data_IF_619559815290
#
_entry.id   IF_619559815290
#
_cell.length_a   1.000
_cell.length_b   1.000
_cell.length_c   1.000
_cell.angle_alpha   90.00
_cell.angle_beta   90.00
_cell.angle_gamma   90.00
#
_symmetry.space_group_name_H-M   'P 1'
#
loop_
_entity.id
_entity.type
_entity.pdbx_description
1 polymer ?
#
# COMPACT_ATOMS: atom_id res chain seq x y z
N UNK A 1 -27.44 34.38 -2.05
CA UNK A 1 -26.66 32.83 -1.99
C UNK A 1 -27.42 32.26 -1.00
N UNK A 2 -28.07 31.15 -1.01
CA UNK A 2 -28.79 30.50 0.01
C UNK A 2 -27.79 29.76 0.73
N UNK A 3 -28.20 30.03 2.40
CA UNK A 3 -27.71 29.30 3.18
C UNK A 3 -27.24 27.74 2.81
N UNK A 4 -28.35 27.17 2.11
CA UNK A 4 -28.79 25.95 2.01
C UNK A 4 -27.20 25.36 1.08
N UNK A 5 -27.11 26.09 0.37
CA UNK A 5 -25.76 25.71 -0.95
C UNK A 5 -24.47 25.62 -0.42
N UNK A 6 -24.04 26.56 1.25
CA UNK A 6 -23.31 26.65 1.52
C UNK A 6 -22.89 25.70 2.33
N UNK A 7 -24.16 24.87 2.87
CA UNK A 7 -24.14 24.29 3.96
C UNK A 7 -24.04 22.43 2.99
N UNK A 8 -24.23 22.70 2.03
CA UNK A 8 -23.94 21.41 1.17
C UNK A 8 -22.28 21.64 0.50
N UNK A 9 -22.00 22.79 0.48
CA UNK A 9 -20.92 22.90 -0.08
C UNK A 9 -19.51 22.41 1.05
N UNK A 10 -19.86 22.49 2.51
CA UNK A 10 -18.74 21.84 3.29
C UNK A 10 -19.02 20.44 3.78
N UNK A 11 -20.14 19.61 3.28
CA UNK A 11 -20.04 18.30 3.38
C UNK A 11 -19.30 17.55 2.75
N UNK A 12 -19.07 18.15 1.14
CA UNK A 12 -18.35 17.41 -0.24
C UNK A 12 -16.42 17.70 0.32
N UNK A 13 -16.35 18.55 1.05
CA UNK A 13 -15.06 18.96 1.53
C UNK A 13 -14.35 18.31 2.57
N UNK A 14 -15.42 18.42 3.57
CA UNK A 14 -14.86 17.68 4.57
C UNK A 14 -14.64 16.19 5.03
N UNK A 15 -14.66 15.38 3.84
CA UNK A 15 -14.11 13.83 4.40
C UNK A 15 -12.59 13.52 4.12
N UNK A 16 -11.32 14.84 3.45
CA UNK A 16 -10.10 14.74 3.27
C UNK A 16 -9.80 15.07 5.23
N UNK A 17 -9.95 15.59 5.89
CA UNK A 17 -9.33 15.30 7.22
C UNK A 17 -9.79 14.70 8.07
N UNK A 18 -10.72 13.57 7.99
CA UNK A 18 -11.15 12.82 8.91
C UNK A 18 -10.47 11.23 8.49
N UNK A 19 -9.93 11.36 7.22
CA UNK A 19 -9.27 10.23 7.01
C UNK A 19 -8.03 10.12 7.07
N UNK A 20 -7.05 11.50 7.02
CA UNK A 20 -6.29 11.70 7.17
C UNK A 20 -5.57 11.65 8.94
N UNK A 21 -6.10 11.81 9.49
CA UNK A 21 -5.55 11.85 11.14
C UNK A 21 -6.14 9.95 11.55
N UNK A 22 -6.98 9.34 10.60
CA UNK A 22 -6.71 7.75 10.94
C UNK A 22 -6.11 6.92 10.62
N UNK A 23 -5.08 7.65 9.03
CA UNK A 23 -3.97 7.52 8.78
C UNK A 23 -2.40 7.47 9.05
N UNK A 24 -2.51 8.27 10.01
CA UNK A 24 -1.17 9.20 10.67
C UNK A 24 -1.32 8.11 12.25
N UNK A 25 -2.01 7.80 12.53
CA UNK A 25 -2.27 6.28 13.88
C UNK A 25 -1.49 5.78 13.14
N UNK A 26 -0.79 4.69 13.92
CA UNK A 26 -0.06 3.53 13.80
C UNK A 26 -1.20 2.57 13.44
N UNK A 27 -2.00 2.24 14.05
CA UNK A 27 -3.37 1.84 14.19
C UNK A 27 -3.70 1.74 12.63
N UNK A 28 -3.90 3.29 12.40
CA UNK A 28 -4.43 3.23 10.80
C UNK A 28 -3.31 2.79 9.74
N UNK A 29 -2.66 3.15 9.95
CA UNK A 29 -1.59 2.65 8.96
C UNK A 29 -1.49 1.52 8.97
N UNK A 30 -1.23 0.39 10.29
CA UNK A 30 -1.35 -1.31 10.13
C UNK A 30 -2.36 -1.74 9.46
N UNK A 31 -3.63 -0.83 9.50
CA UNK A 31 -4.65 -1.48 8.98
C UNK A 31 -5.21 -1.17 7.41
N UNK A 32 -4.47 -0.76 6.95
CA UNK A 32 -4.13 0.15 5.51
C UNK A 32 -3.53 -0.60 4.96
N UNK A 33 -2.21 -1.34 5.51
CA UNK A 33 -1.53 -1.92 4.85
C UNK A 33 -1.37 -3.15 4.71
N UNK A 34 -2.23 -3.74 5.52
CA UNK A 34 -2.51 -4.83 5.76
C UNK A 34 -3.81 -4.83 4.84
N UNK A 35 -5.02 -4.16 4.46
CA UNK A 35 -5.91 -4.10 3.48
C UNK A 35 -5.15 -4.51 2.37
N UNK A 36 -4.35 -3.98 1.70
CA UNK A 36 -3.18 -3.76 0.33
C UNK A 36 -2.18 -4.85 0.46
N UNK A 37 -1.78 -5.79 1.46
CA UNK A 37 -0.92 -7.00 1.32
C UNK A 37 0.19 -6.80 1.73
N UNK A 38 0.59 -5.06 2.57
CA UNK A 38 2.15 -5.08 2.59
C UNK A 38 2.42 -5.74 4.35
N UNK A 39 1.66 -6.11 4.67
CA UNK A 39 1.55 -6.47 6.26
C UNK A 39 0.82 -8.08 6.49
N UNK A 40 1.28 -9.17 7.08
CA UNK A 40 0.46 -10.22 7.51
C UNK A 40 -0.82 -9.57 7.90
N UNK A 41 -1.69 -10.43 7.40
CA UNK A 41 -3.26 -10.09 7.81
C UNK A 41 -3.52 -10.73 9.05
N UNK A 42 -3.01 -12.23 9.35
CA UNK A 42 -2.50 -13.19 10.79
C UNK A 42 -1.68 -12.91 11.54
N UNK A 43 -0.88 -11.69 11.76
CA UNK A 43 -0.63 -11.31 12.77
C UNK A 43 -1.24 -10.41 13.66
N UNK A 44 -1.18 -10.15 14.45
CA UNK A 44 -1.69 -9.57 16.19
C UNK A 44 -1.31 -8.12 15.87
N UNK A 45 -2.05 -7.10 15.73
CA UNK A 45 -1.62 -5.95 15.39
C UNK A 45 -0.16 -5.41 16.62
N UNK A 46 -0.59 -6.18 17.55
CA UNK A 46 0.28 -5.27 18.98
C UNK A 46 1.74 -6.44 18.57
N UNK A 47 1.90 -7.60 18.30
CA UNK A 47 3.00 -8.20 17.24
C UNK A 47 4.39 -7.59 16.23
N UNK A 48 2.95 -6.44 15.28
CA UNK A 48 4.00 -5.86 14.80
C UNK A 48 4.99 -4.67 15.31
N UNK A 49 5.99 -5.09 15.14
CA UNK A 49 7.42 -4.60 15.10
C UNK A 49 7.29 -2.54 14.70
N UNK A 50 8.02 -2.31 15.07
CA UNK A 50 8.01 -0.63 14.37
C UNK A 50 8.90 -0.66 13.06
N UNK A 51 9.74 -1.41 13.15
CA UNK A 51 10.85 -1.99 12.17
C UNK A 51 10.11 -2.68 10.95
N UNK A 52 8.72 -3.70 11.14
CA UNK A 52 8.27 -4.47 9.85
C UNK A 52 7.30 -3.51 9.97
N UNK A 53 6.37 -2.39 10.51
CA UNK A 53 5.64 -1.51 9.74
C UNK A 53 6.72 -0.46 8.88
N UNK A 54 7.62 0.15 9.37
CA UNK A 54 8.84 0.91 8.82
C UNK A 54 8.75 0.18 7.34
N UNK A 55 9.61 -1.09 7.47
CA UNK A 55 9.60 -1.74 6.21
C UNK A 55 8.08 -1.81 5.01
N UNK A 56 7.20 -2.01 5.88
CA UNK A 56 5.87 -2.29 4.68
C UNK A 56 5.73 -0.87 4.26
N UNK A 57 5.67 0.30 5.09
CA UNK A 57 5.08 1.50 4.38
C UNK A 57 7.05 2.16 3.64
N UNK A 58 8.22 1.49 3.42
CA UNK A 58 9.02 1.73 2.18
C UNK A 58 8.57 1.01 1.15
N UNK A 59 7.81 -0.15 1.70
CA UNK A 59 7.32 -0.96 0.02
C UNK A 59 6.33 -0.04 -0.97
N UNK A 60 5.16 0.25 0.32
CA UNK A 60 4.54 1.33 -0.20
C UNK A 60 5.42 2.42 -0.69
N UNK A 61 5.79 3.05 -0.45
CA UNK A 61 6.45 3.95 -1.04
C UNK A 61 7.01 4.15 -2.13
N UNK A 62 8.01 2.98 -2.22
CA UNK A 62 8.79 2.10 -3.54
C UNK A 62 7.53 1.96 -4.74
N UNK A 63 6.69 1.48 -4.18
CA UNK A 63 5.77 1.09 -5.13
C UNK A 63 4.72 2.13 -5.55
N UNK A 64 4.39 3.14 -5.00
CA UNK A 64 4.12 4.68 -5.60
C UNK A 64 5.20 5.45 -5.64
N UNK A 65 6.45 5.11 -6.27
CA UNK A 65 7.45 6.23 -6.10
C UNK A 65 7.12 7.77 -5.74
N UNK A 66 6.84 7.21 -4.58
CA UNK A 66 6.89 8.23 -3.39
C UNK A 66 8.91 8.27 -2.55
N UNK A 67 9.26 9.18 -2.06
CA UNK A 67 10.04 9.76 -1.70
C UNK A 67 10.29 8.25 -0.37
N UNK A 68 11.28 7.31 -0.82
CA UNK A 68 11.32 6.25 0.61
C UNK A 68 12.41 6.54 1.77
N UNK A 69 11.42 6.99 2.77
CA UNK A 69 12.07 7.08 4.25
C UNK A 69 11.48 6.13 5.30
N UNK A 70 10.43 5.36 5.17
CA UNK A 70 9.78 4.34 5.58
C UNK A 70 9.34 4.87 7.22
N UNK A 71 8.87 5.93 6.65
CA UNK A 71 7.56 7.20 7.70
C UNK A 71 6.83 7.21 7.05
N UNK A 72 5.33 7.75 8.01
CA UNK A 72 4.19 8.26 7.27
C UNK A 72 4.05 9.49 7.03
N UNK A 73 5.39 10.05 5.94
CA UNK A 73 5.34 11.70 5.90
C UNK A 73 4.32 12.23 4.78
N UNK A 74 3.89 13.23 4.73
CA UNK A 74 3.09 14.07 4.39
C UNK A 74 2.62 13.68 3.26
N UNK A 75 3.62 13.36 2.42
CA UNK A 75 2.85 12.97 0.83
C UNK A 75 2.60 11.03 0.95
N UNK A 76 3.28 10.50 1.78
CA UNK A 76 2.69 8.99 1.93
C UNK A 76 0.85 9.06 2.61
N UNK A 77 1.20 9.88 3.51
CA UNK A 77 -0.13 10.20 4.17
C UNK A 77 -1.16 10.55 3.18
N UNK A 78 -1.15 11.69 2.18
CA UNK A 78 -1.96 12.31 1.65
C UNK A 78 -2.16 11.19 -0.21
N UNK A 79 -1.23 10.04 -0.19
CA UNK A 79 -1.45 9.00 -1.21
C UNK A 79 -2.18 7.54 -0.47
N UNK A 80 -2.14 7.79 0.96
CA UNK A 80 -3.21 6.34 1.31
C UNK A 80 -4.46 6.70 1.67
N UNK A 81 -4.71 8.67 1.90
CA UNK A 81 -5.84 9.11 1.71
C UNK A 81 -6.79 9.33 0.45
N UNK A 82 -6.10 8.78 -0.65
CA UNK A 82 -6.82 9.28 -2.03
C UNK A 82 -7.84 8.22 -2.13
N UNK A 83 -9.14 8.58 -2.56
CA UNK A 83 -9.93 7.39 -2.97
C UNK A 83 -9.55 6.81 -3.82
N UNK A 84 -9.74 5.58 -3.62
CA UNK A 84 -9.24 4.55 -4.52
C UNK A 84 -10.81 4.21 -5.66
N UNK A 85 -11.00 3.86 -7.15
CA UNK A 85 -11.68 3.93 -7.58
C UNK A 85 -11.58 2.19 -7.66
N UNK A 86 -12.70 1.03 -7.21
CA UNK A 86 -13.10 -0.21 -7.38
C UNK A 86 -13.28 -0.82 -6.38
N UNK A 87 -14.30 -1.43 -5.84
CA UNK A 87 -15.21 -2.57 -5.68
C UNK A 87 -14.13 -3.10 -4.52
N UNK A 88 -14.40 -3.27 -3.33
CA UNK A 88 -13.71 -4.24 -2.53
C UNK A 88 -13.74 -5.46 -2.74
N UNK A 89 -12.84 -6.22 -3.95
CA UNK A 89 -12.28 -7.15 -3.77
C UNK A 89 -10.86 -7.89 -3.01
N UNK A 90 -10.96 -8.46 -2.01
CA UNK A 90 -9.98 -9.16 -1.70
C UNK A 90 -9.12 -9.57 -2.94
N UNK A 91 -7.46 -9.41 -1.95
CA UNK A 91 -6.57 -9.36 -3.70
C UNK A 91 -6.64 -10.80 -4.44
N UNK A 92 -6.84 -10.43 -5.60
CA UNK A 92 -7.07 -11.23 -6.86
C UNK A 92 -5.98 -11.99 -6.53
N UNK A 93 -5.95 -13.59 -7.05
CA UNK A 93 -4.50 -14.47 -7.26
C UNK A 93 -3.51 -14.11 -8.06
N UNK A 94 -3.34 -13.00 -8.79
CA UNK A 94 -2.37 -12.36 -9.67
C UNK A 94 -1.44 -11.19 -8.82
N UNK A 95 -2.72 -10.19 -7.86
CA UNK A 95 -1.51 -9.75 -6.69
C UNK A 95 -0.59 -10.63 -5.88
N UNK A 96 -1.14 -11.64 -5.56
CA UNK A 96 -0.81 -12.29 -4.52
C UNK A 96 1.16 -12.89 -5.19
N UNK A 97 0.94 -12.85 -6.62
CA UNK A 97 1.88 -13.49 -7.18
C UNK A 97 3.00 -12.38 -7.45
N UNK A 98 2.49 -11.20 -7.47
CA UNK A 98 3.54 -10.17 -8.04
C UNK A 98 4.26 -9.97 -6.09
N UNK A 99 3.20 -9.77 -5.07
CA UNK A 99 3.87 -9.78 -3.69
C UNK A 99 4.87 -10.76 -3.46
N UNK A 100 4.90 -11.98 -3.68
CA UNK A 100 4.88 -13.25 -3.47
C UNK A 100 6.26 -13.29 -4.20
N UNK A 101 6.31 -12.18 -5.86
CA UNK A 101 7.82 -12.78 -6.57
C UNK A 101 8.49 -11.55 -5.64
N UNK A 102 8.21 -10.25 -5.78
CA UNK A 102 9.07 -9.51 -4.34
C UNK A 102 9.35 -9.86 -3.41
N UNK A 103 8.61 -10.71 -3.05
CA UNK A 103 9.53 -11.50 -1.46
C UNK A 103 10.19 -12.47 -2.21
N UNK A 104 10.54 -13.24 -3.03
CA UNK A 104 11.15 -14.00 -3.46
C UNK A 104 12.65 -14.02 -4.07
N UNK A 105 12.44 -12.44 -4.25
CA UNK A 105 14.17 -11.99 -5.00
C UNK A 105 14.91 -11.74 -4.12
N UNK A 106 14.81 -12.27 -2.48
CA UNK A 106 15.94 -11.97 -1.61
C UNK A 106 16.36 -13.09 -0.95
N UNK A 107 16.07 -14.50 -1.46
CA UNK A 107 17.04 -15.26 -1.34
C UNK A 107 17.50 -16.68 -2.74
N UNK A 108 18.62 -16.42 -3.15
CA UNK A 108 18.92 -17.49 -3.89
C UNK A 108 18.40 -18.68 -4.73
N UNK A 109 18.82 -18.31 -6.17
CA UNK A 109 19.67 -18.86 -6.51
C UNK A 109 20.02 -18.41 -8.35
N UNK A 110 20.51 -17.98 -8.85
CA UNK A 110 20.62 -17.88 -10.51
C UNK A 110 20.49 -19.35 -11.21
N UNK A 111 19.70 -19.82 -12.06
CA UNK A 111 19.54 -20.68 -12.66
C UNK A 111 20.12 -20.32 -14.38
N UNK A 112 21.57 -21.47 -14.49
CA UNK A 112 22.30 -21.30 -15.31
C UNK A 112 21.54 -21.34 -16.58
N UNK A 113 21.91 -20.20 -17.47
CA UNK A 113 21.51 -19.74 -18.78
C UNK A 113 21.40 -21.12 -19.92
N UNK A 114 20.89 -22.16 -20.12
CA UNK A 114 20.69 -23.13 -20.53
C UNK A 114 20.39 -22.50 -21.82
N UNK A 115 21.17 -22.66 -23.10
CA UNK A 115 21.29 -22.06 -24.34
C UNK A 115 20.68 -23.36 -25.23
N UNK A 116 19.61 -23.18 -25.50
CA UNK A 116 19.02 -24.16 -26.51
C UNK A 116 17.53 -23.24 -27.35
N UNK A 117 17.82 -22.30 -28.44
CA UNK A 117 16.95 -21.88 -29.73
C UNK A 117 17.34 -22.68 -30.85
N UNK A 118 15.97 -23.42 -31.59
CA UNK A 118 16.29 -23.99 -32.65
C UNK A 118 17.26 -22.91 -33.58
N UNK A 119 17.92 -23.92 -34.07
CA UNK A 119 18.21 -23.70 -35.91
C UNK A 119 17.14 -23.50 -36.83
N UNK A 120 16.93 -22.18 -37.76
CA UNK A 120 16.04 -22.14 -38.56
C UNK A 120 17.26 -21.89 -39.62
N UNK A 121 17.45 -22.98 -40.70
CA UNK A 121 18.37 -22.94 -41.98
C UNK A 121 17.81 -24.14 -42.91
#
# INVERSE_FOLDING_TARGET
MSFSAVVAFLLIAFPLASTYDEYRSRDGAVNFLRHYGYLDSTADRSLITNDELRHAISLFQEYYHLPVDGTLNNATLRYMARPRCGVSNAPSSAQRRAVAVAKAESHVELPTRGSDYPANG
#
